data_IF_939352501944
#
_entry.id   IF_939352501944
#
_cell.length_a   1.000
_cell.length_b   1.000
_cell.length_c   1.000
_cell.angle_alpha   90.00
_cell.angle_beta   90.00
_cell.angle_gamma   90.00
#
_symmetry.space_group_name_H-M   'P 1'
#
loop_
_entity.id
_entity.type
_entity.pdbx_description
1 polymer ?
#
# COMPACT_ATOMS: atom_id res chain seq x y z
N UNK A 1 15.46 -19.33 12.61
CA UNK A 1 14.19 -18.49 13.93
C UNK A 1 13.70 -19.86 14.51
N UNK A 2 13.45 -18.72 16.06
CA UNK A 2 12.45 -19.63 16.71
C UNK A 2 10.54 -19.25 16.79
N UNK A 3 10.09 -20.20 17.44
CA UNK A 3 8.65 -19.97 17.49
C UNK A 3 8.61 -18.70 17.92
N UNK A 4 9.09 -18.39 19.00
CA UNK A 4 9.08 -16.59 19.33
C UNK A 4 9.34 -15.36 17.93
N UNK A 5 10.37 -15.94 18.05
CA UNK A 5 10.77 -14.79 16.62
C UNK A 5 9.61 -15.02 15.85
N UNK A 6 9.01 -16.14 15.03
CA UNK A 6 8.24 -16.16 13.99
C UNK A 6 6.71 -15.79 14.83
N UNK A 7 6.66 -15.35 15.92
CA UNK A 7 5.31 -14.85 16.66
C UNK A 7 5.66 -13.41 16.87
N UNK A 8 6.77 -12.86 16.88
CA UNK A 8 7.40 -11.47 16.78
C UNK A 8 6.75 -11.03 15.26
N UNK A 9 7.62 -11.30 14.67
CA UNK A 9 7.53 -10.81 13.20
C UNK A 9 5.90 -11.00 12.51
N UNK A 10 5.33 -11.92 12.81
CA UNK A 10 3.71 -12.10 12.67
C UNK A 10 2.93 -11.30 13.28
N UNK A 11 3.09 -10.62 14.75
CA UNK A 11 2.52 -9.40 15.13
C UNK A 11 3.31 -8.07 14.45
N UNK A 12 4.16 -8.18 14.11
CA UNK A 12 4.64 -6.84 13.46
C UNK A 12 3.93 -6.80 12.07
N UNK A 13 4.00 -7.32 11.33
CA UNK A 13 3.17 -8.08 10.06
C UNK A 13 1.74 -7.77 10.24
N UNK A 14 0.60 -8.26 11.11
CA UNK A 14 -0.63 -7.85 11.51
C UNK A 14 -0.52 -6.79 11.68
N UNK A 15 -0.57 -5.71 12.65
CA UNK A 15 -0.32 -4.72 13.45
C UNK A 15 -0.36 -3.92 12.02
N UNK A 16 1.18 -3.65 11.75
CA UNK A 16 1.50 -2.37 11.13
C UNK A 16 1.39 -2.66 9.43
N UNK A 17 1.22 -3.80 8.97
CA UNK A 17 1.25 -3.98 7.47
C UNK A 17 -0.65 -3.84 7.22
N UNK A 18 -1.30 -5.76 7.79
CA UNK A 18 -2.62 -5.71 7.15
C UNK A 18 -3.76 -4.77 8.08
N UNK A 19 -3.77 -4.31 9.44
CA UNK A 19 -4.62 -3.31 9.98
C UNK A 19 -4.23 -2.26 9.80
N UNK A 20 -3.68 -1.72 9.61
CA UNK A 20 -3.24 -0.34 9.38
C UNK A 20 -3.62 0.14 7.78
N UNK A 21 -3.79 -0.89 6.94
CA UNK A 21 -3.96 -1.07 5.19
C UNK A 21 -5.54 -1.14 5.68
N UNK A 22 -6.42 -1.97 6.16
CA UNK A 22 -8.02 -2.24 6.58
C UNK A 22 -8.39 -0.80 6.88
N UNK A 23 -7.91 -0.25 8.17
CA UNK A 23 -8.18 1.15 8.56
C UNK A 23 -7.78 2.02 7.51
N UNK A 24 -7.07 2.21 7.24
CA UNK A 24 -6.78 3.42 5.60
C UNK A 24 -7.65 3.37 4.52
N UNK A 25 -8.78 1.77 4.09
CA UNK A 25 -9.51 1.41 3.18
C UNK A 25 -10.59 2.03 4.04
N UNK A 26 -11.46 1.57 5.50
CA UNK A 26 -12.38 1.99 5.96
C UNK A 26 -12.33 2.74 6.36
N UNK A 27 -11.23 3.85 6.49
CA UNK A 27 -11.98 5.51 6.34
C UNK A 27 -12.40 5.78 5.21
N UNK A 28 -11.63 5.56 4.06
CA UNK A 28 -12.58 5.85 2.59
C UNK A 28 -14.12 5.75 2.44
N UNK A 29 -14.88 4.55 3.46
CA UNK A 29 -16.24 4.91 3.85
C UNK A 29 -17.17 5.78 4.39
N UNK A 30 -16.28 6.53 5.51
CA UNK A 30 -16.90 7.54 6.35
C UNK A 30 -17.15 8.87 5.82
N UNK A 31 -18.48 9.29 6.57
CA UNK A 31 -19.03 10.75 5.36
C UNK A 31 -18.21 11.88 5.82
N UNK A 32 -16.43 11.97 6.77
CA UNK A 32 -15.93 12.57 7.04
C UNK A 32 -14.83 12.92 6.21
N UNK A 33 -14.72 11.82 5.68
CA UNK A 33 -13.69 11.41 4.60
C UNK A 33 -14.39 11.94 2.97
N UNK A 34 -15.04 12.35 3.07
CA UNK A 34 -15.63 12.85 1.62
C UNK A 34 -14.73 13.20 0.66
N UNK A 35 -13.90 14.08 1.10
CA UNK A 35 -13.16 15.03 0.08
C UNK A 35 -12.16 14.11 -0.60
N UNK A 36 -11.72 12.63 -0.08
CA UNK A 36 -10.40 12.31 -0.30
C UNK A 36 -10.92 11.89 -1.98
N UNK A 37 -10.09 11.88 -2.63
CA UNK A 37 -9.97 11.22 -4.04
C UNK A 37 -10.77 9.48 -4.17
N UNK A 38 -10.11 8.67 -3.37
CA UNK A 38 -10.39 7.54 -3.54
C UNK A 38 -11.81 7.19 -2.61
N UNK A 39 -12.23 8.00 -1.61
CA UNK A 39 -13.43 7.94 -1.36
C UNK A 39 -14.47 8.72 -2.27
N UNK A 40 -14.03 9.36 -3.26
CA UNK A 40 -14.74 10.11 -4.37
C UNK A 40 -14.66 9.05 -5.32
N UNK A 41 -13.85 8.76 -6.09
CA UNK A 41 -14.40 7.69 -6.96
C UNK A 41 -15.04 6.19 -6.95
N UNK A 42 -14.35 5.81 -5.43
CA UNK A 42 -15.84 4.61 -4.82
C UNK A 42 -16.73 4.99 -4.67
N UNK A 43 -17.34 6.39 -4.39
CA UNK A 43 -18.95 6.84 -4.22
C UNK A 43 -19.21 6.72 -6.28
N UNK A 44 -18.41 7.07 -6.66
CA UNK A 44 -19.05 7.62 -7.99
C UNK A 44 -18.67 6.16 -8.98
N UNK A 45 -18.21 5.58 -8.48
CA UNK A 45 -18.92 4.10 -8.78
C UNK A 45 -19.34 3.34 -8.53
N UNK A 46 -19.90 3.26 -7.10
CA UNK A 46 -20.82 3.16 -6.37
C UNK A 46 -22.49 3.42 -6.78
N UNK A 47 -22.50 5.13 -7.58
CA UNK A 47 -23.45 5.50 -7.89
C UNK A 47 -24.09 5.20 -8.99
N UNK A 48 -22.51 4.57 -10.21
CA UNK A 48 -23.24 4.00 -11.42
C UNK A 48 -23.94 2.80 -11.22
N UNK A 49 -23.93 2.30 -9.95
CA UNK A 49 -24.68 0.56 -9.73
C UNK A 49 -24.26 -0.47 -10.62
N UNK A 50 -23.04 -0.15 -11.47
CA UNK A 50 -21.78 -1.04 -12.02
C UNK A 50 -21.40 -1.60 -10.77
N UNK A 51 -21.47 -2.65 -9.96
CA UNK A 51 -20.89 -3.37 -8.85
C UNK A 51 -19.34 -4.17 -9.23
N UNK A 52 -19.62 -4.25 -10.47
CA UNK A 52 -18.20 -4.65 -11.12
C UNK A 52 -17.11 -3.91 -11.22
N UNK A 53 -17.50 -2.68 -11.40
CA UNK A 53 -16.33 -1.94 -11.47
C UNK A 53 -15.97 -1.28 -10.09
N UNK A 54 -17.10 -0.90 -9.13
CA UNK A 54 -17.10 -0.70 -7.97
C UNK A 54 -15.94 -1.81 -6.86
N UNK A 55 -15.65 -2.50 -7.34
CA UNK A 55 -14.68 -3.76 -6.86
C UNK A 55 -13.89 -3.55 -7.22
N UNK A 56 -13.50 -3.57 -8.62
CA UNK A 56 -12.46 -3.37 -9.38
C UNK A 56 -11.10 -2.64 -8.55
N UNK A 57 -12.00 -1.35 -8.30
CA UNK A 57 -11.74 -0.20 -7.54
C UNK A 57 -10.75 -0.20 -6.24
N UNK A 58 -11.69 -0.99 -5.83
CA UNK A 58 -11.59 -1.24 -3.86
C UNK A 58 -10.61 -2.25 -3.98
N UNK A 59 -10.28 -3.70 -4.86
CA UNK A 59 -9.39 -4.12 -4.73
C UNK A 59 -8.08 -3.78 -4.92
N UNK A 60 -8.19 -2.78 -6.19
CA UNK A 60 -6.73 -2.36 -6.61
C UNK A 60 -6.47 -1.20 -5.30
N UNK A 61 -6.85 -0.71 -4.85
CA UNK A 61 -6.87 0.10 -3.97
C UNK A 61 -6.70 -0.31 -2.06
N UNK A 62 -6.98 -1.53 -2.18
CA UNK A 62 -6.88 -2.52 -0.99
C UNK A 62 -5.24 -3.22 -1.26
N UNK A 63 -5.20 -3.01 -2.52
CA UNK A 63 -3.63 -3.87 -2.74
C UNK A 63 -2.96 -2.88 -2.49
N UNK A 64 -3.01 -1.67 -3.28
CA UNK A 64 -1.72 -0.43 -3.31
C UNK A 64 -2.08 -0.13 -1.73
N UNK A 65 -2.92 -0.69 -0.99
CA UNK A 65 -2.40 0.33 0.55
C UNK A 65 -1.87 -0.76 1.33
N UNK A 66 -1.79 -1.94 1.06
CA UNK A 66 -1.38 -3.10 1.92
C UNK A 66 0.25 -3.12 1.47
N UNK A 67 0.88 -2.64 -0.27
CA UNK A 67 1.88 -2.57 -0.05
C UNK A 67 2.24 -1.42 0.44
N UNK A 68 1.96 -0.50 0.34
CA UNK A 68 2.14 0.66 1.04
C UNK A 68 2.37 0.59 2.66
N UNK A 69 1.88 0.31 3.29
CA UNK A 69 2.06 -0.20 4.50
C UNK A 69 3.06 -0.78 4.79
N UNK A 70 3.49 -1.67 3.49
CA UNK A 70 4.61 -2.65 3.88
C UNK A 70 5.63 -1.97 3.64
N UNK A 71 5.93 -1.50 2.52
CA UNK A 71 7.71 -0.39 2.49
C UNK A 71 7.11 0.78 3.54
N UNK A 72 6.20 1.25 4.22
CA UNK A 72 6.48 1.66 5.14
C UNK A 72 6.94 1.65 6.49
N UNK A 73 6.71 0.31 6.78
CA UNK A 73 7.10 -0.59 7.87
C UNK A 73 8.67 -0.64 7.90
N UNK A 74 8.96 -0.93 6.66
CA UNK A 74 10.73 -0.76 5.95
C UNK A 74 11.44 0.52 6.22
N UNK A 75 10.70 1.63 5.84
CA UNK A 75 10.98 2.85 6.02
C UNK A 75 11.10 3.02 7.30
N UNK A 76 10.08 2.61 8.34
CA UNK A 76 10.21 2.70 9.82
C UNK A 76 11.02 1.72 10.34
N UNK A 77 12.09 0.93 9.89
CA UNK A 77 12.71 -0.13 10.46
C UNK A 77 12.27 -1.21 11.26
N UNK A 78 11.21 -1.55 10.88
CA UNK A 78 10.39 -2.48 11.72
C UNK A 78 10.71 -3.40 10.72
N UNK A 79 10.72 -4.02 9.81
CA UNK A 79 11.69 -4.75 8.83
C UNK A 79 12.51 -4.34 8.46
N UNK A 80 14.09 -5.30 8.55
CA UNK A 80 15.18 -5.19 7.98
C UNK A 80 15.28 -6.37 6.33
N UNK A 81 14.91 -5.75 5.41
CA UNK A 81 15.04 -6.32 4.22
C UNK A 81 15.31 -5.61 2.83
N UNK A 82 16.37 -6.44 2.09
CA UNK A 82 17.27 -6.86 1.17
C UNK A 82 16.22 -7.17 -0.10
N UNK A 83 16.79 -6.34 -1.63
CA UNK A 83 16.64 -7.53 -2.64
C UNK A 83 17.77 -7.44 -3.04
N UNK A 84 18.07 -8.97 -3.33
CA UNK A 84 18.78 -9.74 -4.26
C UNK A 84 18.52 -8.76 -5.68
N UNK A 85 20.05 -8.06 -6.50
CA UNK A 85 20.00 -7.72 -7.52
C UNK A 85 20.20 -8.60 -8.66
N UNK A 86 20.14 -8.54 -9.93
CA UNK A 86 20.06 -9.70 -11.32
C UNK A 86 21.81 -9.78 -10.75
N UNK A 87 22.61 -9.06 -10.79
CA UNK A 87 24.04 -9.27 -10.74
C UNK A 87 24.64 -10.37 -9.34
N UNK A 88 23.57 -10.75 -8.77
CA UNK A 88 23.53 -11.23 -7.03
C UNK A 88 23.97 -10.48 -6.00
N UNK A 89 23.36 -9.23 -6.13
CA UNK A 89 24.31 -8.11 -4.94
C UNK A 89 22.92 -8.11 -4.21
N UNK A 90 22.93 -8.18 -2.81
CA UNK A 90 21.99 -7.86 -2.08
C UNK A 90 21.68 -6.24 -1.53
N UNK A 91 21.03 -5.49 -1.94
CA UNK A 91 20.89 -4.15 -1.71
C UNK A 91 19.81 -4.07 -0.40
N UNK A 92 20.32 -3.68 0.79
CA UNK A 92 19.50 -3.61 2.02
C UNK A 92 18.77 -2.08 1.76
N UNK A 93 16.90 -2.48 1.78
CA UNK A 93 16.15 -1.36 1.55
C UNK A 93 15.79 -0.62 2.65
N UNK A 94 16.56 -0.19 3.78
CA UNK A 94 16.63 0.17 4.84
C UNK A 94 18.32 1.43 4.88
N UNK A 95 18.93 1.50 4.03
CA UNK A 95 19.66 2.30 4.36
C UNK A 95 19.41 3.73 3.61
N UNK A 96 20.13 4.83 4.14
CA UNK A 96 19.60 6.16 4.16
C UNK A 96 19.77 6.67 2.18
N UNK A 97 20.17 6.03 2.03
CA UNK A 97 20.01 6.16 0.31
C UNK A 97 18.50 6.13 -0.51
N UNK A 98 17.49 5.30 0.24
CA UNK A 98 15.96 5.37 -0.39
C UNK A 98 15.16 5.20 0.74
N UNK A 99 15.72 6.00 1.24
CA UNK A 99 14.10 7.10 2.63
C UNK A 99 13.36 6.85 1.86
N UNK A 100 11.82 6.84 1.80
CA UNK A 100 10.60 6.67 1.12
C UNK A 100 10.13 5.68 0.15
N UNK A 101 10.05 4.50 0.50
CA UNK A 101 9.87 3.96 -0.33
C UNK A 101 8.39 3.38 -0.53
N UNK A 102 7.67 3.72 0.73
CA UNK A 102 5.99 4.09 0.43
C UNK A 102 5.66 5.09 -0.48
N UNK A 103 6.41 6.20 -0.33
CA UNK A 103 6.21 7.58 -0.88
C UNK A 103 6.72 7.24 -2.53
N UNK A 104 7.89 6.63 -2.72
CA UNK A 104 8.33 6.21 -4.12
C UNK A 104 6.89 5.44 -4.72
N UNK A 105 6.60 4.40 -4.11
CA UNK A 105 5.38 3.46 -4.70
C UNK A 105 4.14 4.32 -4.74
N UNK A 106 3.51 5.55 -3.92
CA UNK A 106 2.52 6.03 -4.29
C UNK A 106 2.54 6.94 -5.06
N UNK A 107 3.56 7.41 -5.34
CA UNK A 107 3.84 8.81 -6.34
C UNK A 107 4.10 7.57 -7.85
N UNK A 108 5.31 7.05 -7.83
CA UNK A 108 5.74 7.17 -9.17
C UNK A 108 5.76 5.56 -9.54
N UNK A 109 6.70 4.14 -8.72
CA UNK A 109 6.52 3.51 -9.42
C UNK A 109 5.47 2.34 -9.54
N UNK A 110 4.00 2.74 -8.78
CA UNK A 110 2.93 2.14 -9.20
C UNK A 110 2.49 2.40 -10.89
N UNK A 111 2.44 3.82 -10.96
CA UNK A 111 2.10 4.56 -12.47
C UNK A 111 3.28 3.48 -14.04
N UNK A 112 4.72 3.80 -12.97
CA UNK A 112 5.50 3.33 -14.15
C UNK A 112 5.36 1.96 -14.76
N UNK A 113 5.37 0.67 -13.44
CA UNK A 113 5.76 -0.56 -13.35
C UNK A 113 4.63 -1.40 -13.63
N UNK A 114 3.23 -0.60 -13.22
CA UNK A 114 1.91 -1.66 -13.17
C UNK A 114 1.36 -1.84 -14.65
N UNK A 115 1.63 -3.09 -14.82
CA UNK A 115 0.72 -3.87 -15.75
C UNK A 115 -0.79 -3.95 -15.81
N UNK A 116 -1.25 -3.54 -14.55
CA UNK A 116 -2.70 -3.94 -13.92
C UNK A 116 -3.22 -2.66 -13.62
N UNK A 117 -4.64 -2.41 -13.55
CA UNK A 117 -5.44 -1.30 -13.09
C UNK A 117 -4.72 -0.50 -11.95
N UNK A 118 -4.41 0.88 -12.05
CA UNK A 118 -3.56 1.53 -11.37
C UNK A 118 -4.58 2.94 -11.45
N UNK A 119 -4.96 3.26 -10.23
CA UNK A 119 -6.22 4.89 -10.40
C UNK A 119 -5.22 5.68 -9.83
N UNK A 120 -4.55 6.51 -10.99
CA UNK A 120 -4.03 8.10 -10.09
C UNK A 120 -4.78 9.08 -9.48
N UNK A 121 -4.83 9.18 -8.50
CA UNK A 121 -5.71 10.28 -7.54
C UNK A 121 -4.50 11.54 -7.30
N UNK A 122 -3.26 11.54 -7.97
CA UNK A 122 -2.36 12.70 -7.74
C UNK A 122 -2.84 13.77 -8.68
N UNK A 123 -3.15 13.13 -9.92
CA UNK A 123 -3.48 14.40 -11.14
C UNK A 123 -5.05 15.18 -10.75
N UNK A 124 -5.56 15.09 -9.43
CA UNK A 124 -7.08 15.59 -9.25
C UNK A 124 -6.67 16.40 -7.59
N UNK A 125 -5.55 16.56 -7.35
CA UNK A 125 -4.99 17.35 -6.11
C UNK A 125 -4.71 18.81 -6.81
#
# INVERSE_FOLDING_TARGET
MTQEEIAQFAKLLVRHVRDAAIKSADVQLYAHNMNSPIAKRWRSKKESGDIDQFAEEVIADCVDNTIFYFLLAIDEGLFKTSFTAPNGNDIPLTDDIIGELGGWYMGEWRSEYSEERCSSDLDDM
#
